data_IF_299090099833
#
_entry.id   IF_299090099833
#
_cell.length_a   1.000
_cell.length_b   1.000
_cell.length_c   1.000
_cell.angle_alpha   90.00
_cell.angle_beta   90.00
_cell.angle_gamma   90.00
#
_symmetry.space_group_name_H-M   'P 1'
#
loop_
_entity.id
_entity.type
_entity.pdbx_description
1 polymer ?
#
# COMPACT_ATOMS: atom_id res chain seq x y z
N UNK A 1 -49.21 -13.05 31.94
CA UNK A 1 -47.48 -13.51 31.34
C UNK A 1 -47.50 -13.28 29.86
N UNK A 2 -48.18 -13.61 29.07
CA UNK A 2 -48.10 -13.42 27.82
C UNK A 2 -48.15 -11.94 27.09
N UNK A 3 -48.86 -11.48 27.58
CA UNK A 3 -48.82 -10.05 27.01
C UNK A 3 -47.68 -8.63 27.27
N UNK A 4 -46.77 -9.21 28.34
CA UNK A 4 -45.37 -8.24 29.06
C UNK A 4 -44.25 -9.28 27.90
N UNK A 5 -44.75 -10.05 26.87
CA UNK A 5 -43.38 -10.93 26.55
C UNK A 5 -43.26 -10.67 24.94
N UNK A 6 -44.56 -9.70 24.57
CA UNK A 6 -45.08 -9.50 23.10
C UNK A 6 -44.80 -7.73 23.30
N UNK A 7 -44.29 -6.50 24.19
CA UNK A 7 -44.00 -5.92 24.39
C UNK A 7 -42.35 -5.38 24.85
N UNK A 8 -41.64 -7.22 25.68
CA UNK A 8 -40.31 -6.73 25.71
C UNK A 8 -39.55 -6.86 24.24
N UNK A 9 -40.06 -8.08 23.31
CA UNK A 9 -39.66 -7.91 21.86
C UNK A 9 -38.77 -6.54 21.24
N UNK A 10 -40.26 -5.83 20.69
CA UNK A 10 -39.83 -4.57 20.06
C UNK A 10 -39.01 -3.59 20.53
N UNK A 11 -38.62 -3.11 22.20
CA UNK A 11 -38.59 -2.68 22.96
C UNK A 11 -36.65 -2.95 22.81
N UNK A 12 -36.36 -4.25 22.72
CA UNK A 12 -35.04 -4.13 22.47
C UNK A 12 -34.21 -4.58 20.88
N UNK A 13 -35.21 -4.46 19.49
CA UNK A 13 -34.85 -3.86 18.54
C UNK A 13 -34.79 -2.55 18.41
N UNK A 14 -35.40 -2.02 19.35
CA UNK A 14 -35.52 -0.26 19.40
C UNK A 14 -34.17 0.14 20.27
N UNK A 15 -33.41 -0.61 20.94
CA UNK A 15 -31.93 0.16 20.98
C UNK A 15 -31.26 0.47 19.60
N UNK A 16 -31.60 1.75 19.56
CA UNK A 16 -31.05 2.36 17.93
C UNK A 16 -29.24 2.37 18.32
N UNK A 17 -28.81 1.46 17.55
CA UNK A 17 -27.30 1.48 17.15
C UNK A 17 -26.80 2.45 17.43
N UNK A 18 -26.32 2.50 18.78
CA UNK A 18 -25.64 3.80 18.82
C UNK A 18 -24.52 4.25 18.45
N UNK A 19 -24.60 4.83 17.20
CA UNK A 19 -23.43 4.93 16.03
C UNK A 19 -22.50 5.86 17.31
N UNK A 20 -21.62 5.57 17.94
CA UNK A 20 -20.85 6.55 18.43
C UNK A 20 -19.79 6.75 17.23
N UNK A 21 -20.19 8.26 17.53
CA UNK A 21 -19.32 9.14 16.06
C UNK A 21 -17.95 9.27 16.87
N UNK A 22 -16.80 7.87 15.85
CA UNK A 22 -15.87 8.56 16.82
C UNK A 22 -15.73 9.77 16.38
N UNK A 23 -14.52 10.77 16.99
CA UNK A 23 -13.88 11.92 16.78
C UNK A 23 -13.56 11.39 16.06
N UNK A 24 -12.85 12.59 14.60
CA UNK A 24 -11.97 12.90 13.94
C UNK A 24 -10.52 12.30 14.61
N UNK A 25 -9.90 12.52 15.46
CA UNK A 25 -8.33 12.40 15.53
C UNK A 25 -8.44 11.10 16.52
N UNK A 26 -9.41 10.79 17.01
CA UNK A 26 -10.04 8.96 17.12
C UNK A 26 -9.52 8.50 15.98
N UNK A 27 -10.29 8.19 15.24
CA UNK A 27 -10.17 8.09 13.88
C UNK A 27 -8.91 8.30 12.92
N UNK A 28 -7.94 9.22 12.97
CA UNK A 28 -7.10 9.49 12.33
C UNK A 28 -5.68 8.63 13.19
N UNK A 29 -5.73 8.67 14.32
CA UNK A 29 -5.04 7.91 14.82
C UNK A 29 -5.01 6.11 14.78
N UNK A 30 -6.37 5.35 14.87
CA UNK A 30 -6.75 4.28 14.46
C UNK A 30 -6.47 3.81 12.93
N UNK A 31 -6.37 5.28 11.94
CA UNK A 31 -6.34 4.95 10.76
C UNK A 31 -4.70 4.52 10.12
N UNK A 32 -4.32 5.44 10.83
CA UNK A 32 -2.40 5.55 10.95
C UNK A 32 -1.98 4.26 11.32
N UNK A 33 -2.50 3.97 12.67
CA UNK A 33 -2.20 2.44 13.09
C UNK A 33 -2.47 1.29 12.20
N UNK A 34 -3.62 1.33 11.37
CA UNK A 34 -4.23 0.10 10.27
C UNK A 34 -2.94 0.66 9.74
N UNK A 35 -2.53 1.66 9.32
CA UNK A 35 -1.20 1.47 7.90
C UNK A 35 -0.48 1.08 8.09
N UNK A 36 0.12 1.41 9.01
CA UNK A 36 1.54 0.88 10.06
C UNK A 36 1.53 -0.68 10.17
N UNK A 37 0.71 -0.69 11.21
CA UNK A 37 0.72 -2.57 11.04
C UNK A 37 0.44 -3.04 9.78
N UNK A 38 -0.73 -2.75 9.29
CA UNK A 38 -0.38 -3.36 7.37
C UNK A 38 0.93 -3.38 7.05
N UNK A 39 1.34 -2.32 6.98
CA UNK A 39 2.87 -2.38 6.26
C UNK A 39 4.00 -3.34 7.04
N UNK A 40 3.55 -3.30 7.87
CA UNK A 40 4.84 -4.34 8.44
C UNK A 40 4.25 -5.93 8.59
N UNK A 41 2.95 -5.99 8.01
CA UNK A 41 2.29 -7.16 8.00
C UNK A 41 3.07 -7.43 6.16
N UNK A 42 2.90 -6.84 5.65
CA UNK A 42 3.39 -6.48 4.26
C UNK A 42 5.07 -6.99 3.76
N UNK A 43 5.60 -6.07 4.99
CA UNK A 43 7.11 -5.75 4.97
C UNK A 43 7.30 -7.75 5.13
N UNK A 44 6.88 -8.86 5.73
CA UNK A 44 7.24 -10.19 5.98
C UNK A 44 7.33 -10.64 4.94
N UNK A 45 6.49 -10.70 3.69
CA UNK A 45 6.65 -11.13 2.31
C UNK A 45 7.84 -10.82 1.93
N UNK A 46 8.51 -9.08 2.09
CA UNK A 46 10.09 -9.50 1.12
C UNK A 46 10.56 -10.64 2.41
N UNK A 47 10.81 -10.83 3.54
CA UNK A 47 11.24 -12.20 4.05
C UNK A 47 10.89 -13.26 3.47
N UNK A 48 9.87 -13.43 3.08
CA UNK A 48 9.01 -14.86 2.66
C UNK A 48 9.97 -14.96 1.36
N UNK A 49 9.87 -14.11 0.43
CA UNK A 49 10.46 -13.97 -0.78
C UNK A 49 12.02 -14.20 -0.94
N UNK A 50 12.57 -13.67 0.11
CA UNK A 50 13.85 -13.91 0.38
C UNK A 50 13.96 -15.71 0.89
N UNK A 51 13.43 -16.15 1.71
CA UNK A 51 13.45 -17.34 1.65
C UNK A 51 12.93 -18.16 1.10
N UNK A 52 12.58 -18.55 0.00
CA UNK A 52 11.90 -18.81 -1.36
C UNK A 52 12.98 -18.66 -2.26
N UNK A 53 13.67 -17.56 -2.79
CA UNK A 53 14.50 -17.65 -3.35
C UNK A 53 15.89 -18.03 -2.86
N UNK A 54 16.14 -18.50 -1.81
CA UNK A 54 17.15 -18.84 -1.15
C UNK A 54 17.33 -20.75 -1.25
N UNK A 55 16.18 -21.00 -1.20
CA UNK A 55 15.60 -22.33 -1.45
C UNK A 55 15.66 -22.74 -2.66
N UNK A 56 15.08 -21.75 -3.83
CA UNK A 56 15.22 -22.30 -5.52
C UNK A 56 16.70 -22.21 -5.91
N UNK A 57 17.49 -21.58 -5.16
CA UNK A 57 18.81 -21.16 -5.78
C UNK A 57 20.43 -22.47 -4.84
N UNK A 58 21.61 -22.25 -6.03
CA UNK A 58 21.72 -23.67 -5.77
C UNK A 58 22.83 -22.79 -4.20
N UNK A 59 23.12 -24.28 -3.27
CA UNK A 59 23.75 -23.27 -2.17
C UNK A 59 25.30 -22.29 -2.13
N UNK A 60 25.74 -22.39 -2.84
CA UNK A 60 27.24 -21.85 -3.52
C UNK A 60 26.40 -20.19 -3.40
N UNK A 61 25.17 -20.09 -4.16
CA UNK A 61 24.60 -18.67 -4.82
C UNK A 61 23.50 -18.06 -3.40
N UNK A 62 23.22 -18.64 -2.35
CA UNK A 62 22.41 -18.33 -0.84
C UNK A 62 22.73 -17.30 -0.87
N UNK A 63 24.23 -17.21 -0.07
CA UNK A 63 24.43 -15.64 0.38
C UNK A 63 23.87 -14.47 -0.52
N UNK A 64 24.91 -14.30 -1.42
CA UNK A 64 24.61 -13.98 -2.46
C UNK A 64 22.93 -13.44 -2.71
N UNK A 65 22.10 -14.15 -2.82
CA UNK A 65 20.46 -13.88 -2.90
C UNK A 65 20.68 -13.26 -1.84
N UNK A 66 20.34 -13.63 -0.51
CA UNK A 66 19.69 -12.89 0.52
C UNK A 66 20.36 -11.40 0.66
N UNK A 67 21.82 -11.41 0.56
CA UNK A 67 22.58 -9.95 0.23
C UNK A 67 21.60 -9.09 -0.84
N UNK A 68 21.22 -9.71 -2.01
CA UNK A 68 20.94 -8.90 -3.02
C UNK A 68 19.44 -8.50 -2.60
N UNK A 69 18.58 -9.21 -1.99
CA UNK A 69 17.03 -9.54 -1.23
C UNK A 69 17.12 -7.84 -0.74
N UNK A 70 17.85 -8.14 0.62
CA UNK A 70 18.36 -6.74 1.58
C UNK A 70 18.83 -5.26 0.42
N UNK A 71 20.11 -5.43 -0.46
CA UNK A 71 19.67 -4.64 -1.16
C UNK A 71 18.81 -4.42 -1.85
N UNK A 72 17.91 -4.74 -2.61
CA UNK A 72 17.12 -4.62 -3.12
C UNK A 72 15.41 -3.83 -2.14
N UNK A 73 15.72 -3.90 -1.35
CA UNK A 73 14.45 -3.71 -0.17
C UNK A 73 14.78 -1.87 0.00
N UNK A 74 16.16 -2.09 0.43
CA UNK A 74 16.91 -0.60 0.65
C UNK A 74 16.86 0.13 -0.41
N UNK A 75 17.22 -0.46 -1.70
CA UNK A 75 16.99 0.41 -2.85
C UNK A 75 15.42 1.28 -2.91
N UNK A 76 14.60 -0.56 -3.50
CA UNK A 76 12.68 0.46 -3.29
C UNK A 76 12.63 1.80 -2.46
N UNK A 77 13.14 1.25 -1.22
CA UNK A 77 13.16 2.69 0.09
C UNK A 77 13.37 3.65 -0.63
N UNK A 78 14.08 3.97 -0.77
CA UNK A 78 15.32 5.42 -1.48
C UNK A 78 14.37 5.76 -2.59
N UNK A 79 14.52 5.03 -3.82
CA UNK A 79 13.85 5.30 -4.90
C UNK A 79 12.34 5.42 -4.91
N UNK A 80 11.45 5.01 -3.68
CA UNK A 80 10.24 5.50 -3.78
C UNK A 80 9.87 6.62 -2.88
N UNK A 81 10.72 6.46 -2.09
CA UNK A 81 10.89 7.81 -1.31
C UNK A 81 10.95 9.53 -1.97
N UNK A 82 12.63 9.12 -2.74
CA UNK A 82 12.79 9.80 -3.72
C UNK A 82 11.85 11.28 -4.48
N UNK A 83 11.18 9.68 -5.35
CA UNK A 83 10.73 10.24 -6.57
C UNK A 83 9.27 9.21 -6.67
N UNK A 84 9.43 8.29 -6.46
CA UNK A 84 8.42 7.26 -6.75
C UNK A 84 6.71 7.26 -5.76
N UNK A 85 6.79 8.02 -4.75
CA UNK A 85 5.73 8.55 -4.01
C UNK A 85 4.93 9.69 -5.00
N UNK A 86 5.96 10.39 -4.97
CA UNK A 86 5.80 12.08 -5.52
C UNK A 86 4.80 11.34 -7.14
N UNK A 87 5.58 11.04 -7.96
CA UNK A 87 5.41 10.67 -9.63
C UNK A 87 3.82 9.57 -9.23
N UNK A 88 3.35 9.24 -8.29
CA UNK A 88 2.32 7.96 -7.96
C UNK A 88 1.09 8.69 -7.16
N UNK A 89 1.41 9.83 -6.23
CA UNK A 89 0.10 10.08 -5.66
C UNK A 89 0.19 11.98 -5.73
N UNK A 90 0.76 12.37 -5.77
CA UNK A 90 1.25 13.81 -5.67
C UNK A 90 0.59 14.40 -7.43
N UNK A 91 -0.07 15.49 -6.92
CA UNK A 91 -1.08 16.37 -8.41
C UNK A 91 -0.96 15.47 -9.52
N UNK A 92 -1.61 14.22 -9.31
CA UNK A 92 -1.72 13.34 -10.77
C UNK A 92 -2.34 13.91 -12.14
N UNK A 93 -1.91 14.62 -13.20
CA UNK A 93 -2.84 15.04 -13.99
C UNK A 93 -3.26 13.56 -15.05
N UNK A 94 -3.57 13.42 -15.08
CA UNK A 94 -3.52 11.97 -16.34
C UNK A 94 -3.19 10.97 -15.84
N UNK A 95 -1.81 10.89 -16.22
CA UNK A 95 -1.21 9.46 -16.47
C UNK A 95 0.10 9.68 -15.14
N UNK A 96 0.76 10.49 -14.76
CA UNK A 96 1.83 10.65 -14.07
C UNK A 96 1.69 12.08 -13.25
N UNK A 97 2.46 12.01 -11.56
CA UNK A 97 1.90 12.38 -11.03
C UNK A 97 3.49 13.89 -10.92
N UNK A 98 3.54 14.22 -10.11
CA UNK A 98 4.72 15.81 -9.55
C UNK A 98 6.07 15.18 -9.58
N UNK A 99 6.91 15.30 -9.79
CA UNK A 99 8.42 15.15 -9.38
C UNK A 99 8.90 15.78 -8.12
N UNK A 100 8.86 14.99 -7.27
CA UNK A 100 9.42 15.48 -5.81
C UNK A 100 9.51 14.80 -5.29
N UNK A 101 10.09 15.04 -3.80
CA UNK A 101 10.47 13.77 -2.78
C UNK A 101 8.76 13.76 -1.68
N UNK A 102 8.85 12.47 -1.02
CA UNK A 102 7.54 11.91 -0.27
C UNK A 102 7.25 13.18 0.46
N UNK A 103 8.00 13.97 1.21
CA UNK A 103 7.58 14.94 2.40
C UNK A 103 7.90 15.89 2.10
N UNK A 104 6.98 16.35 0.79
CA UNK A 104 7.50 17.76 0.47
C UNK A 104 6.58 18.82 1.12
N UNK A 105 5.53 18.52 1.82
CA UNK A 105 5.05 19.30 2.68
C UNK A 105 4.21 18.73 3.67
N UNK A 106 4.59 18.43 4.77
CA UNK A 106 4.08 17.39 5.64
C UNK A 106 3.61 18.11 7.17
N UNK A 107 3.70 19.57 7.38
CA UNK A 107 3.55 19.86 8.23
C UNK A 107 2.13 20.68 8.59
N UNK A 108 1.69 20.80 7.57
CA UNK A 108 -0.29 21.60 7.02
C UNK A 108 -0.73 20.21 7.03
N UNK A 109 -0.33 19.40 5.91
CA UNK A 109 -1.53 17.89 5.43
C UNK A 109 -1.26 16.88 7.00
N UNK A 110 -0.41 17.05 7.89
CA UNK A 110 -0.94 15.99 9.24
C UNK A 110 -2.27 16.51 10.27
N UNK A 111 -2.40 18.09 10.05
CA UNK A 111 -3.02 19.32 10.62
C UNK A 111 -4.73 18.79 9.92
N UNK A 112 -4.75 19.35 8.62
CA UNK A 112 -5.78 18.84 7.78
C UNK A 112 -6.33 17.42 7.98
N UNK A 113 -5.05 16.28 7.97
CA UNK A 113 -5.71 14.84 8.03
C UNK A 113 -6.25 14.45 8.87
N UNK A 114 -5.91 15.21 10.34
CA UNK A 114 -6.40 15.03 11.49
C UNK A 114 -7.64 15.31 11.67
N UNK A 115 -7.83 16.21 11.50
CA UNK A 115 -9.52 17.06 11.86
C UNK A 115 -10.15 16.53 10.98
N UNK A 116 -9.96 15.65 9.64
CA UNK A 116 -11.04 15.07 8.93
C UNK A 116 -10.57 13.58 9.03
N UNK A 117 -9.96 13.16 10.05
CA UNK A 117 -10.19 11.61 10.14
C UNK A 117 -9.63 10.66 9.53
N UNK A 118 -8.32 11.20 8.68
CA UNK A 118 -7.93 10.68 7.66
C UNK A 118 -6.55 9.83 8.55
N UNK A 119 -5.53 10.09 8.08
CA UNK A 119 -4.11 9.04 8.12
C UNK A 119 -2.73 9.99 7.97
N UNK A 120 -1.72 9.42 8.71
CA UNK A 120 -0.52 9.97 8.35
C UNK A 120 0.59 9.68 7.16
N UNK A 121 0.32 11.01 6.32
CA UNK A 121 1.01 10.80 5.16
C UNK A 121 2.62 9.33 4.99
N UNK A 122 3.06 9.51 6.35
CA UNK A 122 4.54 8.70 6.65
C UNK A 122 3.98 7.39 6.84
N UNK A 123 3.25 7.29 7.23
CA UNK A 123 2.96 5.87 7.41
C UNK A 123 1.80 5.00 5.77
N UNK A 124 1.44 5.60 5.24
CA UNK A 124 0.34 5.82 3.75
C UNK A 124 1.89 5.38 2.64
N UNK A 125 3.15 6.33 3.06
CA UNK A 125 4.40 5.91 2.28
C UNK A 125 4.90 4.92 2.88
N UNK A 126 4.83 4.59 4.38
CA UNK A 126 5.48 3.02 4.30
C UNK A 126 4.89 1.95 3.99
N UNK A 127 3.33 1.76 3.85
CA UNK A 127 2.29 0.97 3.57
C UNK A 127 2.90 0.72 1.87
N UNK A 128 2.91 2.21 1.31
CA UNK A 128 2.99 1.70 -0.05
C UNK A 128 4.30 1.15 -1.14
N UNK A 129 5.33 1.45 0.11
CA UNK A 129 6.71 1.30 -0.50
C UNK A 129 7.17 -0.11 -0.17
N UNK A 130 6.25 -0.30 1.09
CA UNK A 130 6.72 -2.29 1.30
C UNK A 130 6.14 -3.33 0.16
N UNK A 131 4.92 -2.49 -0.84
CA UNK A 131 4.90 -3.35 -1.74
C UNK A 131 5.09 -2.44 -3.30
N UNK A 132 6.21 -1.78 -3.12
CA UNK A 132 6.69 -1.66 -4.32
C UNK A 132 8.01 -2.68 -4.04
N UNK A 133 8.97 -2.44 -3.05
CA UNK A 133 9.68 -3.67 -2.74
C UNK A 133 8.88 -4.93 -2.69
N UNK A 134 8.57 -5.41 -2.82
CA UNK A 134 7.60 -6.68 -3.00
C UNK A 134 7.73 -6.99 -4.03
N UNK A 135 6.97 -5.93 -5.18
CA UNK A 135 6.77 -6.31 -6.53
C UNK A 135 8.41 -6.75 -7.29
N UNK A 136 9.85 -5.21 -6.58
CA UNK A 136 10.95 -5.82 -7.38
C UNK A 136 11.30 -7.37 -6.69
N UNK A 137 11.22 -8.11 -5.93
CA UNK A 137 11.11 -8.95 -5.17
C UNK A 137 10.93 -10.40 -5.81
N UNK A 138 9.82 -9.99 -6.72
CA UNK A 138 8.84 -11.29 -7.13
C UNK A 138 9.99 -11.04 -8.67
N UNK A 139 10.24 -10.15 -9.03
CA UNK A 139 11.34 -9.82 -10.23
C UNK A 139 12.32 -10.40 -10.32
N UNK A 140 12.90 -10.24 -8.77
CA UNK A 140 14.18 -10.94 -8.24
C UNK A 140 14.14 -12.24 -8.13
N UNK A 141 13.17 -12.87 -7.66
CA UNK A 141 12.97 -14.38 -8.23
C UNK A 141 13.16 -15.15 -9.19
N UNK A 142 12.43 -14.22 -10.06
CA UNK A 142 12.32 -14.95 -11.93
C UNK A 142 13.91 -14.53 -12.32
N UNK A 143 14.77 -13.55 -11.57
CA UNK A 143 15.74 -13.42 -12.58
C UNK A 143 16.78 -14.25 -11.77
N UNK A 144 16.37 -14.74 -10.71
CA UNK A 144 17.98 -15.37 -10.07
C UNK A 144 18.93 -16.51 -10.69
N UNK A 145 19.61 -16.51 -10.61
CA UNK A 145 21.17 -17.04 -11.04
C UNK A 145 21.20 -16.77 -12.78
N UNK A 146 20.06 -15.77 -12.99
CA UNK A 146 20.62 -15.26 -14.74
C UNK A 146 20.86 -14.01 -14.93
N UNK A 147 20.82 -12.91 -13.91
CA UNK A 147 21.42 -11.92 -13.98
C UNK A 147 22.48 -11.18 -13.13
N UNK A 148 23.45 -10.79 -13.34
CA UNK A 148 24.70 -10.54 -12.43
C UNK A 148 23.46 -9.52 -11.38
N UNK A 149 24.40 -9.17 -10.25
CA UNK A 149 24.28 -8.35 -8.80
C UNK A 149 24.48 -7.06 -9.24
N UNK A 150 24.85 -6.01 -10.15
CA UNK A 150 24.97 -5.10 -10.20
C UNK A 150 23.69 -4.22 -11.33
N UNK A 151 23.72 -5.07 -12.24
CA UNK A 151 22.91 -4.57 -13.40
C UNK A 151 21.67 -5.11 -13.14
N UNK A 152 21.13 -5.46 -12.13
CA UNK A 152 19.80 -6.14 -11.40
C UNK A 152 19.60 -4.62 -10.30
N UNK A 153 20.60 -4.39 -9.85
CA UNK A 153 20.22 -2.81 -8.36
C UNK A 153 20.22 -1.98 -9.06
N UNK A 154 20.71 -1.66 -10.64
CA UNK A 154 20.67 -0.65 -11.58
C UNK A 154 18.88 -0.20 -12.18
N UNK A 155 18.37 -2.00 -12.31
CA UNK A 155 17.17 -2.05 -12.82
C UNK A 155 16.42 -2.22 -12.30
N UNK A 156 16.28 -2.73 -10.34
CA UNK A 156 15.83 -2.04 -9.49
C UNK A 156 15.24 -0.63 -9.09
N UNK A 157 16.40 -0.09 -9.05
CA UNK A 157 16.05 1.44 -8.98
C UNK A 157 15.27 2.08 -9.99
N UNK A 158 15.36 1.89 -11.37
CA UNK A 158 14.60 2.28 -12.06
C UNK A 158 13.51 2.08 -11.93
N UNK A 159 13.03 0.56 -11.87
CA UNK A 159 11.55 -0.18 -11.83
C UNK A 159 10.58 0.09 -10.45
N UNK A 160 11.33 0.84 -9.43
CA UNK A 160 10.94 1.09 -8.03
C UNK A 160 10.64 2.76 -8.09
N UNK A 161 11.56 3.63 -8.96
CA UNK A 161 11.31 4.47 -8.85
C UNK A 161 10.12 5.33 -9.88
N UNK A 162 10.14 4.55 -10.88
CA UNK A 162 9.67 4.94 -12.37
C UNK A 162 8.66 3.94 -12.57
N UNK A 163 8.92 2.73 -13.22
CA UNK A 163 8.29 1.90 -13.50
C UNK A 163 6.71 1.44 -12.84
N UNK A 164 7.18 1.46 -11.31
CA UNK A 164 6.05 0.65 -10.42
C UNK A 164 5.41 1.79 -10.18
N UNK A 165 5.91 3.20 -9.86
CA UNK A 165 4.86 3.87 -9.63
C UNK A 165 3.97 4.70 -10.62
N UNK A 166 4.80 5.06 -12.11
CA UNK A 166 3.60 4.98 -13.02
C UNK A 166 2.27 3.89 -13.55
N UNK A 167 2.50 2.61 -13.26
CA UNK A 167 1.57 1.37 -12.88
C UNK A 167 0.57 1.94 -12.04
N UNK A 168 1.27 1.84 -10.90
CA UNK A 168 0.40 2.77 -9.89
C UNK A 168 -0.60 3.77 -10.29
N UNK A 169 0.08 4.74 -10.70
CA UNK A 169 -0.54 6.00 -10.79
C UNK A 169 -2.09 5.45 -11.92
N UNK A 170 -1.55 4.96 -13.25
CA UNK A 170 -1.99 3.98 -14.22
C UNK A 170 -3.38 3.24 -14.11
N UNK A 171 -3.47 2.38 -13.07
CA UNK A 171 -4.15 1.74 -11.84
C UNK A 171 -5.65 2.59 -11.06
N UNK A 172 -4.99 3.59 -10.72
CA UNK A 172 -5.91 4.79 -9.62
C UNK A 172 -6.63 5.35 -10.96
N UNK A 173 -6.33 5.76 -11.95
CA UNK A 173 -6.55 6.57 -13.29
C UNK A 173 -7.17 6.12 -13.87
N UNK A 174 -6.87 4.80 -14.15
CA UNK A 174 -8.22 4.44 -15.52
C UNK A 174 -8.91 3.51 -15.17
N UNK A 175 -9.78 3.62 -15.48
CA UNK A 175 -11.53 2.87 -15.45
C UNK A 175 -11.36 1.72 -15.84
N UNK A 176 -11.73 1.02 -14.66
CA UNK A 176 -11.97 -0.78 -15.08
C UNK A 176 -12.30 -1.07 -15.69
N UNK A 177 -12.58 -2.19 -16.52
CA UNK A 177 -13.52 -2.54 -16.94
C UNK A 177 -14.87 -3.23 -16.20
N UNK A 178 -14.98 -3.22 -14.76
CA UNK A 178 -15.43 -3.71 -13.90
C UNK A 178 -16.43 -1.96 -13.76
N UNK A 179 -15.84 -1.48 -14.00
CA UNK A 179 -16.71 0.18 -13.90
C UNK A 179 -17.92 0.02 -14.92
N UNK A 180 -17.08 -0.06 -16.34
CA UNK A 180 -18.10 -0.15 -17.25
C UNK A 180 -19.24 -1.09 -16.95
N UNK A 181 -19.48 -2.18 -16.46
CA UNK A 181 -20.02 -3.28 -16.40
C UNK A 181 -20.92 -2.49 -15.27
N UNK A 182 -20.39 -1.98 -13.80
CA UNK A 182 -21.64 -1.66 -13.37
C UNK A 182 -22.41 -0.71 -13.74
N UNK A 183 -21.90 0.39 -14.42
CA UNK A 183 -22.75 1.15 -15.88
C UNK A 183 -24.13 0.98 -16.35
N UNK A 184 -23.75 -0.23 -16.68
CA UNK A 184 -24.74 -1.65 -18.04
C UNK A 184 -25.64 -1.95 -16.60
N UNK A 185 -25.73 -2.09 -15.75
CA UNK A 185 -26.74 -2.73 -14.92
C UNK A 185 -27.92 -1.37 -14.87
N UNK A 186 -29.05 -2.11 -15.77
CA UNK A 186 -30.64 -1.55 -15.03
C UNK A 186 -30.57 -0.82 -14.09
N UNK A 187 -30.68 0.02 -13.13
CA UNK A 187 -31.80 0.45 -12.20
C UNK A 187 -32.65 -0.43 -12.13
N UNK A 188 -32.59 -1.53 -11.64
CA UNK A 188 -33.84 -2.25 -11.56
C UNK A 188 -34.91 -0.99 -10.77
N UNK A 189 -36.20 -0.77 -11.10
CA UNK A 189 -36.70 -0.07 -10.06
C UNK A 189 -37.68 -0.57 -9.59
#
# INVERSE_FOLDING_TARGET
MKKILTFLIPTLFLSGVASAEVSAETAFVFNTFLFVFSGVLVMFMALGFSMLEAGFVRKKNTSAILLKNIALYSIAGIMFYLIGYSLMYVDVSGYIGSLGGAFYDTADDLTVAAEEGGYSLASDWFFQMVFCATAISIVSGACAERIKVWPFMIFAAFMTGIIYPIYGCLLYTSPSPRDRTRSRMPSSA
#
